data_IF_554876644714
#
_entry.id   IF_554876644714
#
_cell.length_a   1.000
_cell.length_b   1.000
_cell.length_c   1.000
_cell.angle_alpha   90.00
_cell.angle_beta   90.00
_cell.angle_gamma   90.00
#
_symmetry.space_group_name_H-M   'P 1'
#
loop_
_entity.id
_entity.type
_entity.pdbx_description
1 polymer ?
#
# COMPACT_ATOMS: atom_id res chain seq x y z
N UNK A 1 7.79 11.10 0.49
CA UNK A 1 6.40 10.70 0.47
C UNK A 1 6.59 9.06 1.09
N UNK A 2 6.96 8.40 0.22
CA UNK A 2 6.80 7.00 0.65
C UNK A 2 6.24 7.31 2.36
N UNK A 3 7.38 7.25 2.92
CA UNK A 3 7.40 7.88 4.66
C UNK A 3 5.81 8.30 5.27
N UNK A 4 5.46 9.64 4.26
CA UNK A 4 4.64 10.52 4.79
C UNK A 4 3.61 9.85 4.67
N UNK A 5 3.62 8.86 3.36
CA UNK A 5 2.22 8.05 2.98
C UNK A 5 2.11 6.47 3.82
N UNK A 6 3.01 5.88 4.56
CA UNK A 6 3.14 5.12 5.24
C UNK A 6 2.22 5.11 7.10
N UNK A 7 2.47 6.59 6.92
CA UNK A 7 2.31 7.39 8.34
C UNK A 7 0.66 7.47 8.16
N UNK A 8 0.14 8.64 7.18
CA UNK A 8 -0.98 8.49 6.36
C UNK A 8 -1.60 7.02 6.79
N UNK A 9 -1.46 5.94 5.96
CA UNK A 9 -2.05 4.60 6.68
C UNK A 9 -2.19 4.02 7.61
N UNK A 10 -1.02 4.24 8.11
CA UNK A 10 -0.89 3.37 9.53
C UNK A 10 -1.95 4.22 10.60
N UNK A 11 -2.34 5.38 10.54
CA UNK A 11 -3.29 6.14 11.08
C UNK A 11 -4.47 5.65 10.79
N UNK A 12 -5.08 5.69 9.15
CA UNK A 12 -6.11 4.96 8.44
C UNK A 12 -6.41 3.45 9.28
N UNK A 13 -5.13 2.55 9.46
CA UNK A 13 -5.07 1.43 9.79
C UNK A 13 -5.56 1.47 11.41
N UNK A 14 -5.21 2.28 12.37
CA UNK A 14 -5.29 2.29 13.54
C UNK A 14 -6.66 3.07 14.06
N UNK A 15 -7.18 3.76 13.19
CA UNK A 15 -8.51 4.56 13.09
C UNK A 15 -9.80 3.39 12.89
N UNK A 16 -9.20 2.17 11.75
CA UNK A 16 -10.55 1.45 11.55
C UNK A 16 -10.52 0.44 12.64
N UNK A 17 -9.13 0.11 13.25
CA UNK A 17 -8.70 -1.21 14.60
C UNK A 17 -9.13 -0.53 16.09
N UNK A 18 -9.23 0.53 15.68
CA UNK A 18 -9.46 1.25 17.21
C UNK A 18 -10.41 0.14 18.33
N UNK A 19 -11.85 -0.05 17.86
CA UNK A 19 -12.74 -1.36 18.34
C UNK A 19 -11.75 -2.47 19.18
N UNK A 20 -10.69 -2.57 18.52
CA UNK A 20 -10.04 -3.69 18.62
C UNK A 20 -8.78 -3.64 19.63
N UNK A 21 -8.53 -2.17 19.67
CA UNK A 21 -6.97 -2.17 20.50
C UNK A 21 -7.07 -2.74 22.00
N UNK A 22 -7.42 -3.59 22.89
CA UNK A 22 -7.21 -4.53 23.48
C UNK A 22 -7.37 -6.16 23.21
N UNK A 23 -7.47 -6.09 22.09
CA UNK A 23 -7.82 -7.62 21.80
C UNK A 23 -6.89 -7.78 20.44
N UNK A 24 -5.66 -6.56 19.64
CA UNK A 24 -5.16 -7.11 18.96
C UNK A 24 -3.91 -7.89 18.85
N UNK A 25 -3.92 -8.30 19.72
CA UNK A 25 -3.08 -9.26 19.74
C UNK A 25 -3.79 -11.03 19.78
N UNK A 26 -5.25 -11.32 20.46
CA UNK A 26 -6.12 -12.02 20.56
C UNK A 26 -5.45 -13.02 19.55
N UNK A 27 -5.07 -14.47 19.68
CA UNK A 27 -5.32 -15.55 18.33
C UNK A 27 -4.05 -15.00 17.90
N UNK A 28 -3.22 -14.58 17.96
CA UNK A 28 -1.49 -14.35 17.33
C UNK A 28 -0.76 -14.97 17.53
N UNK A 29 0.14 -15.18 16.64
CA UNK A 29 1.27 -16.55 17.18
C UNK A 29 2.08 -15.64 18.23
N UNK A 30 2.33 -14.22 17.98
CA UNK A 30 3.20 -13.82 19.43
C UNK A 30 2.74 -14.20 20.70
N UNK A 31 1.63 -14.06 20.61
CA UNK A 31 1.25 -14.67 22.48
C UNK A 31 0.70 -16.59 21.91
N UNK A 32 0.85 -17.01 21.09
CA UNK A 32 0.98 -18.47 20.95
C UNK A 32 -0.50 -19.22 20.59
N UNK A 33 -1.22 -18.15 20.44
CA UNK A 33 -2.92 -18.67 19.80
C UNK A 33 -3.27 -18.73 20.82
N UNK A 34 -3.07 -17.66 21.85
CA UNK A 34 -4.16 -18.11 22.95
C UNK A 34 -5.25 -16.81 22.78
N UNK A 35 -6.37 -17.12 23.70
CA UNK A 35 -7.48 -15.91 23.86
C UNK A 35 -7.52 -15.12 25.03
N UNK A 36 -7.00 -14.12 25.47
CA UNK A 36 -6.60 -14.03 26.96
C UNK A 36 -7.81 -13.32 27.31
N UNK A 37 -9.48 -12.51 26.27
CA UNK A 37 -10.59 -12.05 26.39
C UNK A 37 -11.05 -12.55 24.94
N UNK A 38 -12.44 -12.62 25.35
CA UNK A 38 -13.11 -12.68 24.01
C UNK A 38 -13.45 -11.25 22.97
N UNK A 39 -13.40 -10.92 21.69
CA UNK A 39 -13.54 -10.32 21.09
C UNK A 39 -14.99 -9.06 21.47
N UNK A 40 -15.37 -7.83 21.71
CA UNK A 40 -16.06 -7.16 22.05
C UNK A 40 -16.88 -6.91 20.64
N UNK A 41 -18.09 -6.82 20.54
CA UNK A 41 -19.37 -6.69 19.77
C UNK A 41 -18.64 -5.48 18.83
N UNK A 42 -17.83 -4.09 19.07
CA UNK A 42 -17.89 -3.53 18.04
C UNK A 42 -16.62 -3.96 17.42
N UNK A 43 -15.15 -4.82 18.11
CA UNK A 43 -14.09 -5.17 17.65
C UNK A 43 -14.90 -6.39 16.34
N UNK A 44 -15.96 -7.27 16.57
CA UNK A 44 -16.36 -8.13 15.74
C UNK A 44 -16.94 -7.67 13.99
N UNK A 45 -17.66 -6.51 14.73
CA UNK A 45 -17.69 -5.83 13.48
C UNK A 45 -16.95 -5.31 12.57
N UNK A 46 -15.91 -4.95 12.90
CA UNK A 46 -14.43 -3.97 12.22
C UNK A 46 -14.31 -5.31 11.85
N UNK A 47 -13.80 -6.76 12.59
CA UNK A 47 -13.45 -7.67 11.98
C UNK A 47 -14.52 -7.99 10.37
N UNK A 48 -15.65 -8.16 10.36
CA UNK A 48 -16.53 -8.16 9.58
C UNK A 48 -16.67 -7.30 8.60
N UNK A 49 -16.09 -6.06 8.30
CA UNK A 49 -16.16 -5.28 7.41
C UNK A 49 -14.74 -4.37 7.27
N UNK A 50 -13.82 -4.22 7.95
CA UNK A 50 -12.67 -3.95 7.43
C UNK A 50 -12.31 -4.41 6.14
N UNK A 51 -11.59 -3.19 5.37
CA UNK A 51 -11.05 -3.96 4.41
C UNK A 51 -9.20 -3.94 4.35
N UNK A 52 -9.08 -4.61 3.56
CA UNK A 52 -7.44 -4.97 3.60
C UNK A 52 -6.91 -3.86 3.76
N UNK A 53 -6.81 -2.97 2.70
CA UNK A 53 -6.64 -1.51 2.70
C UNK A 53 -7.88 -0.54 2.44
N UNK A 54 -7.28 0.26 4.04
CA UNK A 54 -8.27 1.06 4.31
C UNK A 54 -9.39 1.96 3.02
N UNK A 55 -9.82 1.72 1.91
CA UNK A 55 -10.09 3.05 0.88
C UNK A 55 -11.50 3.17 1.22
N UNK A 56 -11.53 4.14 0.70
CA UNK A 56 -13.89 4.08 0.89
C UNK A 56 -14.31 3.58 0.02
N UNK A 57 -15.27 2.75 0.55
CA UNK A 57 -16.57 2.33 -0.16
C UNK A 57 -17.30 3.59 -1.16
N UNK A 58 -17.58 2.66 -1.78
CA UNK A 58 -19.26 3.66 -2.00
C UNK A 58 -19.94 4.29 -1.33
N UNK A 59 -20.30 5.72 -1.26
CA UNK A 59 -21.39 6.34 -0.09
C UNK A 59 -20.46 6.01 1.19
N UNK A 60 -19.31 6.16 1.41
CA UNK A 60 -18.69 6.03 2.51
C UNK A 60 -17.71 7.15 3.01
N UNK A 61 -17.68 8.28 3.68
CA UNK A 61 -16.99 9.69 3.77
C UNK A 61 -16.19 9.21 5.03
N UNK A 62 -15.28 8.10 5.40
CA UNK A 62 -14.76 7.99 6.53
C UNK A 62 -13.35 8.59 6.29
N UNK A 63 -12.95 9.36 7.62
CA UNK A 63 -11.60 9.77 7.65
C UNK A 63 -10.72 8.89 7.42
N UNK A 64 -10.84 7.62 7.83
CA UNK A 64 -9.85 6.66 7.52
C UNK A 64 -9.79 6.32 6.15
N UNK A 65 -10.94 6.39 5.41
CA UNK A 65 -10.99 6.05 3.95
C UNK A 65 -10.31 7.23 2.85
N UNK A 66 -10.51 8.34 3.72
CA UNK A 66 -9.36 9.60 2.65
C UNK A 66 -8.40 9.90 3.56
N UNK A 67 -7.70 9.31 4.53
CA UNK A 67 -6.56 9.23 5.19
C UNK A 67 -5.48 7.93 4.25
N UNK A 68 -5.91 7.04 3.79
CA UNK A 68 -5.62 5.54 2.93
C UNK A 68 -5.77 6.52 1.44
N UNK A 69 -6.50 6.80 0.96
CA UNK A 69 -6.71 7.52 -0.59
C UNK A 69 -5.67 8.96 -0.10
N UNK A 70 -5.08 9.78 0.82
CA UNK A 70 -3.89 10.30 0.62
C UNK A 70 -2.69 9.91 0.70
N UNK A 71 -2.57 8.77 1.30
CA UNK A 71 -1.29 7.81 1.51
C UNK A 71 -1.36 6.50 0.47
N UNK A 72 -2.27 6.32 -0.74
CA UNK A 72 -1.99 6.01 -1.63
C UNK A 72 -1.64 6.96 -3.03
N UNK A 73 -1.98 8.31 -2.62
CA UNK A 73 -1.63 8.90 -3.44
C UNK A 73 -0.10 9.51 -3.43
N UNK A 74 0.26 9.29 -1.88
CA UNK A 74 1.55 10.00 -1.91
C UNK A 74 2.46 9.10 -2.38
N UNK A 75 1.81 7.79 -2.27
CA UNK A 75 2.77 5.96 -2.57
C UNK A 75 2.96 6.46 -4.11
N UNK A 76 2.09 6.25 -4.69
CA UNK A 76 1.97 7.07 -6.46
C UNK A 76 2.39 7.77 -7.25
N UNK A 77 2.64 9.22 -6.53
CA UNK A 77 3.23 10.32 -6.88
C UNK A 77 5.01 10.07 -6.41
N UNK A 78 5.21 9.15 -5.79
CA UNK A 78 6.57 8.94 -5.41
C UNK A 78 7.57 7.93 -6.50
N UNK A 79 6.53 7.33 -7.19
CA UNK A 79 6.87 6.67 -8.47
C UNK A 79 7.32 7.50 -9.34
N UNK A 80 6.15 8.60 -9.57
CA UNK A 80 5.83 9.92 -10.55
C UNK A 80 7.53 10.97 -10.65
N UNK A 81 7.73 11.17 -9.19
CA UNK A 81 8.92 11.70 -8.87
C UNK A 81 10.42 11.23 -8.95
N UNK A 82 10.12 10.17 -8.64
CA UNK A 82 11.82 8.85 -9.21
C UNK A 82 11.80 9.31 -10.38
N UNK A 83 11.11 9.06 -11.31
CA UNK A 83 11.38 9.15 -12.87
C UNK A 83 12.35 9.87 -13.25
N UNK A 84 12.28 11.47 -13.44
CA UNK A 84 13.19 12.45 -13.97
C UNK A 84 14.46 11.77 -13.10
N UNK A 85 14.67 11.19 -12.34
CA UNK A 85 16.11 11.33 -11.57
C UNK A 85 16.73 9.88 -12.25
N UNK A 86 15.91 9.54 -13.32
CA UNK A 86 16.35 8.16 -13.70
C UNK A 86 16.95 8.03 -15.02
N UNK A 87 17.33 9.66 -15.49
CA UNK A 87 17.79 9.95 -16.89
C UNK A 87 17.27 9.31 -17.92
N UNK A 88 16.33 8.73 -17.82
CA UNK A 88 15.99 7.90 -18.89
C UNK A 88 15.16 8.78 -20.24
N UNK A 89 15.29 8.67 -21.67
CA UNK A 89 14.61 9.11 -22.89
C UNK A 89 13.30 9.46 -22.12
N UNK A 90 12.49 10.99 -22.43
CA UNK A 90 11.08 11.24 -22.31
C UNK A 90 10.28 9.87 -22.56
N UNK A 91 10.37 9.60 -23.87
CA UNK A 91 9.21 8.29 -24.30
C UNK A 91 9.16 6.69 -23.11
N UNK A 92 10.79 6.91 -22.64
CA UNK A 92 10.46 5.73 -21.73
C UNK A 92 10.38 6.17 -20.70
N UNK A 93 9.91 6.91 -19.56
CA UNK A 93 9.62 8.12 -18.57
C UNK A 93 8.28 7.96 -19.43
N UNK A 94 7.66 8.27 -20.22
CA UNK A 94 6.26 8.31 -20.34
C UNK A 94 5.34 6.97 -20.18
N UNK A 95 6.28 5.82 -20.82
CA UNK A 95 5.83 4.67 -20.85
C UNK A 95 5.52 3.57 -19.44
N UNK A 96 7.04 4.46 -18.63
CA UNK A 96 6.87 3.85 -17.15
C UNK A 96 6.08 4.39 -16.39
N UNK A 97 5.55 5.51 -16.11
CA UNK A 97 4.24 5.99 -15.63
C UNK A 97 3.04 5.44 -15.29
N UNK A 98 2.95 4.19 -15.72
CA UNK A 98 1.43 3.38 -15.83
C UNK A 98 1.09 2.78 -14.79
N UNK A 99 2.14 2.20 -13.65
CA UNK A 99 1.91 1.98 -12.23
C UNK A 99 1.18 2.86 -11.55
N UNK A 100 1.52 4.59 -11.33
CA UNK A 100 1.47 5.35 -10.84
C UNK A 100 -0.19 5.72 -11.28
N UNK A 101 -0.32 5.78 -12.63
CA UNK A 101 -1.31 6.68 -13.65
C UNK A 101 -2.39 5.96 -13.28
N UNK A 102 -2.20 4.31 -13.35
CA UNK A 102 -3.36 3.27 -13.10
C UNK A 102 -3.62 3.09 -11.40
N UNK A 103 -3.11 3.48 -10.83
CA UNK A 103 -3.27 3.48 -9.29
C UNK A 103 -4.00 4.75 -9.23
N UNK A 104 -3.76 5.73 -9.64
CA UNK A 104 -4.14 7.23 -9.59
C UNK A 104 -5.94 7.35 -9.94
N UNK A 105 -5.70 7.17 -11.27
CA UNK A 105 -7.24 6.65 -11.94
C UNK A 105 -7.79 5.85 -10.73
N UNK A 106 -7.68 4.57 -10.35
CA UNK A 106 -8.61 4.03 -9.15
C UNK A 106 -9.01 4.58 -7.93
N UNK A 107 -7.95 5.76 -7.38
CA UNK A 107 -8.09 6.28 -6.50
C UNK A 107 -9.47 7.72 -6.70
N UNK A 108 -9.35 7.73 -7.84
CA UNK A 108 -10.24 8.64 -8.65
C UNK A 108 -11.29 8.49 -8.35
N UNK A 109 -11.77 7.29 -9.22
CA UNK A 109 -12.67 6.40 -9.07
C UNK A 109 -13.33 6.43 -7.77
N UNK A 110 -12.72 6.04 -6.80
CA UNK A 110 -13.10 5.49 -5.38
C UNK A 110 -13.72 6.61 -4.66
N UNK A 111 -12.70 7.77 -5.15
CA UNK A 111 -13.42 9.27 -4.04
C UNK A 111 -14.43 9.80 -4.90
N UNK A 112 -14.76 9.62 -6.40
CA UNK A 112 -15.87 10.20 -7.13
C UNK A 112 -17.48 9.22 -6.69
N UNK A 113 -16.88 7.85 -6.61
CA UNK A 113 -17.94 7.55 -5.76
C UNK A 113 -18.55 7.41 -4.50
N UNK A 114 -17.40 7.60 -3.80
CA UNK A 114 -17.69 7.77 -2.61
C UNK A 114 -18.37 9.14 -1.52
N UNK A 115 -18.39 9.82 -2.51
CA UNK A 115 -19.54 11.48 -2.46
C UNK A 115 -20.60 11.25 -3.20
N UNK A 116 -20.98 9.97 -3.91
CA UNK A 116 -22.41 9.69 -4.62
C UNK A 116 -23.00 9.03 -3.28
N UNK A 117 -24.64 9.36 -2.45
CA UNK A 117 -24.86 8.71 -1.33
C UNK A 117 -25.76 7.69 -2.03
N UNK A 118 -26.03 7.96 -3.63
CA UNK A 118 -26.94 6.80 -3.71
C UNK A 118 -25.97 5.89 -4.39
N UNK A 119 -24.68 5.66 -4.76
CA UNK A 119 -23.87 4.88 -5.06
C UNK A 119 -24.30 3.58 -3.84
N UNK A 120 -24.58 1.98 -4.43
CA UNK A 120 -24.29 0.50 -3.64
C UNK A 120 -23.32 0.15 -4.92
N UNK A 121 -22.75 -0.88 -4.15
CA UNK A 121 -21.70 -1.90 -4.51
C UNK A 121 -20.64 -2.59 -4.29
N UNK A 122 -19.60 -3.19 -4.75
CA UNK A 122 -18.14 -3.21 -4.55
C UNK A 122 -17.59 -2.17 -4.09
N UNK A 123 -16.90 -2.43 -3.08
CA UNK A 123 -15.44 -1.78 -2.49
C UNK A 123 -14.20 -1.57 -3.41
N UNK A 124 -14.46 -2.42 -4.85
CA UNK A 124 -13.58 -1.82 -6.09
C UNK A 124 -14.33 -2.18 -7.16
N UNK A 125 -15.35 -1.17 -8.16
CA UNK A 125 -16.07 -0.98 -9.17
C UNK A 125 -15.18 -1.65 -10.27
N UNK A 126 -14.14 -1.56 -10.26
CA UNK A 126 -12.84 -2.20 -11.25
C UNK A 126 -11.90 -3.16 -10.62
N UNK A 127 -11.98 -4.23 -10.08
CA UNK A 127 -10.76 -4.90 -9.05
C UNK A 127 -9.79 -5.11 -10.06
N UNK A 128 -10.17 -5.15 -11.62
CA UNK A 128 -8.71 -5.64 -12.29
C UNK A 128 -7.52 -4.21 -12.43
N UNK A 129 -7.85 -3.07 -12.39
CA UNK A 129 -7.20 -2.22 -12.35
C UNK A 129 -6.44 -2.26 -11.47
N UNK A 130 -6.07 -2.11 -10.12
CA UNK A 130 -4.97 -2.17 -9.22
C UNK A 130 -3.74 -3.62 -9.31
N UNK A 131 -4.73 -4.71 -9.98
CA UNK A 131 -3.94 -5.38 -10.76
C UNK A 131 -3.16 -5.33 -12.08
N UNK A 132 -3.79 -4.39 -12.60
CA UNK A 132 -3.05 -4.01 -14.17
C UNK A 132 -1.50 -3.57 -13.62
N UNK A 133 -2.14 -2.13 -12.52
CA UNK A 133 -1.12 -1.59 -12.14
C UNK A 133 0.07 -2.51 -11.16
N UNK A 134 -0.02 -3.82 -10.54
CA UNK A 134 1.28 -4.32 -10.01
C UNK A 134 1.65 -4.97 -11.51
N UNK A 135 0.91 -5.52 -12.20
CA UNK A 135 1.41 -6.06 -13.73
C UNK A 135 2.23 -5.52 -14.40
N UNK A 136 1.99 -4.08 -14.34
CA UNK A 136 2.89 -2.28 -15.15
C UNK A 136 4.03 -2.51 -14.11
N UNK A 137 4.30 -2.59 -13.17
CA UNK A 137 5.37 -2.50 -12.13
C UNK A 137 6.99 -3.28 -13.10
N UNK A 138 6.85 -4.81 -13.10
CA UNK A 138 7.73 -5.46 -14.03
C UNK A 138 7.88 -5.22 -15.36
N UNK A 139 6.71 -4.78 -16.36
CA UNK A 139 7.29 -4.42 -16.99
C UNK A 139 7.81 -2.76 -17.51
N UNK A 140 7.05 -1.85 -16.40
CA UNK A 140 8.18 -0.45 -16.26
C UNK A 140 9.71 -0.99 -15.96
N UNK A 141 10.00 -1.99 -15.08
CA UNK A 141 11.25 -2.13 -14.42
C UNK A 141 12.20 -2.64 -15.91
N UNK A 142 11.60 -3.67 -16.28
CA UNK A 142 11.96 -4.02 -17.74
C UNK A 142 12.69 -2.78 -18.78
N UNK A 143 11.56 -1.95 -19.26
CA UNK A 143 11.75 -1.08 -20.02
C UNK A 143 12.55 0.16 -19.50
N UNK A 144 12.46 0.37 -18.40
CA UNK A 144 13.99 0.92 -17.63
C UNK A 144 15.36 0.10 -18.21
N UNK A 145 15.78 -0.84 -17.53
CA UNK A 145 16.35 -2.16 -17.68
C UNK A 145 17.13 -2.10 -19.12
N UNK A 146 15.73 -1.95 -20.50
CA UNK A 146 16.36 -2.00 -21.98
C UNK A 146 16.71 -0.45 -21.85
N UNK A 147 16.26 0.42 -21.14
CA UNK A 147 16.81 1.73 -21.22
C UNK A 147 18.50 2.01 -20.77
N UNK A 148 19.05 0.67 -20.36
CA UNK A 148 20.26 0.77 -19.40
C UNK A 148 20.84 1.76 -18.33
N UNK A 149 19.05 2.03 -17.54
CA UNK A 149 19.44 2.61 -16.39
C UNK A 149 19.87 1.81 -15.47
N UNK A 150 21.14 2.52 -14.65
CA UNK A 150 21.90 1.46 -13.41
C UNK A 150 21.54 1.00 -12.50
N UNK A 151 21.90 -0.64 -12.76
CA UNK A 151 21.51 -1.64 -11.77
C UNK A 151 21.27 -1.24 -10.28
N UNK A 152 21.69 0.06 -9.39
CA UNK A 152 21.67 0.44 -8.33
C UNK A 152 20.70 1.29 -8.32
N UNK A 153 20.28 1.84 -9.36
CA UNK A 153 19.02 2.96 -9.46
C UNK A 153 17.68 2.09 -9.96
N UNK A 154 17.80 0.78 -10.49
CA UNK A 154 16.81 -0.34 -10.94
C UNK A 154 16.03 -0.41 -9.72
N UNK A 155 17.44 -1.20 -9.03
CA UNK A 155 17.05 -1.74 -7.59
C UNK A 155 16.27 -1.11 -6.43
N UNK A 156 16.61 0.66 -6.74
CA UNK A 156 16.31 1.78 -5.45
C UNK A 156 14.49 1.72 -6.59
N UNK A 157 14.40 2.02 -7.57
CA UNK A 157 13.39 2.50 -8.76
C UNK A 157 12.40 1.07 -8.36
N UNK A 158 12.58 -0.57 -8.01
CA UNK A 158 12.19 -1.74 -7.76
C UNK A 158 11.52 -1.17 -6.55
N UNK A 159 11.83 -0.83 -5.13
CA UNK A 159 11.57 -0.36 -4.05
C UNK A 159 10.34 0.47 -4.11
N UNK A 160 10.53 1.94 -4.77
CA UNK A 160 9.33 2.68 -4.62
C UNK A 160 8.18 2.56 -5.70
N UNK A 161 8.36 1.58 -6.73
CA UNK A 161 7.32 0.85 -7.46
C UNK A 161 6.44 0.25 -6.66
N UNK A 162 7.02 -0.68 -6.17
CA UNK A 162 6.55 -1.58 -5.01
C UNK A 162 5.52 -0.61 -4.03
N UNK A 163 6.30 0.06 -3.74
CA UNK A 163 5.26 1.27 -3.13
C UNK A 163 4.31 1.73 -3.57
N UNK A 164 4.46 2.44 -4.67
CA UNK A 164 3.54 3.04 -5.35
C UNK A 164 2.30 1.92 -5.59
N UNK A 165 2.41 0.89 -5.71
CA UNK A 165 0.96 -0.09 -6.23
C UNK A 165 0.95 -0.77 -4.62
N UNK A 166 1.13 -0.24 -3.77
CA UNK A 166 0.89 -0.56 -1.94
C UNK A 166 -0.69 -1.32 -2.27
N UNK A 167 -1.82 0.10 -2.40
CA UNK A 167 -3.23 -0.78 -3.02
C UNK A 167 -3.66 -1.73 -3.64
N UNK A 168 -2.68 -2.38 -4.24
CA UNK A 168 -2.73 -3.45 -5.48
C UNK A 168 -2.75 -4.71 -5.17
N UNK A 169 -3.96 -5.47 -5.74
CA UNK A 169 -4.40 -6.76 -5.35
C UNK A 169 -3.51 -7.71 -4.76
N UNK A 170 -2.18 -8.14 -5.67
CA UNK A 170 -1.08 -8.69 -4.70
C UNK A 170 -1.14 -8.39 -3.67
N UNK A 171 -0.58 -7.54 -3.40
CA UNK A 171 -0.06 -6.88 -1.87
C UNK A 171 -0.74 -7.08 -1.00
N UNK A 172 -2.13 -7.31 -1.10
CA UNK A 172 -3.46 -7.22 -0.76
C UNK A 172 -3.46 -8.69 -0.13
N UNK A 173 -3.34 -9.63 -1.11
CA UNK A 173 -3.69 -10.69 -0.78
C UNK A 173 -2.17 -11.42 -0.05
N UNK A 174 -0.95 -11.02 -0.14
CA UNK A 174 -0.12 -11.25 0.61
C UNK A 174 -0.19 -10.89 1.98
N UNK A 175 -0.76 -9.40 1.85
CA UNK A 175 -1.36 -9.14 3.56
C UNK A 175 -2.25 -9.69 3.86
N UNK A 176 -3.06 -10.45 3.86
CA UNK A 176 -4.49 -11.10 4.05
C UNK A 176 -3.13 -12.63 4.74
N UNK A 177 -2.72 -13.05 3.77
CA UNK A 177 -2.11 -14.62 4.01
C UNK A 177 -0.85 -14.35 5.05
N UNK A 178 -0.40 -13.48 5.77
CA UNK A 178 0.36 -12.97 6.72
C UNK A 178 -0.23 -12.33 7.74
N UNK A 179 -1.35 -12.13 7.48
CA UNK A 179 -2.89 -11.98 8.68
C UNK A 179 -2.89 -13.24 9.02
N UNK A 180 -3.43 -14.13 8.07
CA UNK A 180 -4.23 -15.48 8.63
C UNK A 180 -3.52 -16.68 9.00
N UNK A 181 -1.88 -16.20 8.78
CA UNK A 181 -0.44 -17.57 9.20
C UNK A 181 -0.26 -16.91 10.50
N UNK A 182 -0.41 -15.40 10.83
CA UNK A 182 0.18 -14.84 12.34
C UNK A 182 -0.98 -15.01 13.13
N UNK A 183 -2.12 -15.56 12.47
CA UNK A 183 -3.35 -14.97 13.42
C UNK A 183 -4.36 -16.49 13.44
N UNK A 184 -4.86 -17.05 14.88
CA UNK A 184 -6.14 -17.81 14.07
C UNK A 184 -7.30 -17.51 14.23
N UNK A 185 -7.77 -15.78 14.25
CA UNK A 185 -8.76 -15.37 13.93
C UNK A 185 -8.57 -15.06 12.47
N UNK A 186 -8.83 -15.89 11.58
CA UNK A 186 -8.46 -16.35 10.29
C UNK A 186 -10.02 -15.97 9.92
N UNK A 187 -11.08 -16.40 10.17
CA UNK A 187 -12.89 -16.50 9.95
C UNK A 187 -12.89 -15.42 9.67
N UNK A 188 -12.34 -14.42 9.74
CA UNK A 188 -12.64 -12.70 9.16
C UNK A 188 -11.39 -12.11 8.99
N UNK A 189 -11.56 -10.73 8.71
CA UNK A 189 -10.04 -9.90 9.15
C UNK A 189 -9.59 -10.01 10.28
N UNK A 190 -8.20 -10.58 10.25
CA UNK A 190 -7.31 -10.21 11.38
C UNK A 190 -7.52 -8.69 12.10
N UNK A 191 -7.68 -8.53 13.13
CA UNK A 191 -7.53 -7.37 13.55
C UNK A 191 -5.71 -6.95 13.61
N UNK A 192 -5.65 -5.92 12.93
CA UNK A 192 -4.55 -5.03 12.52
C UNK A 192 -4.12 -5.44 11.51
N UNK A 193 -5.23 -5.99 10.22
CA UNK A 193 -4.92 -6.06 9.33
C UNK A 193 -4.54 -4.82 8.23
N UNK A 194 -3.23 -4.37 7.58
CA UNK A 194 -3.25 -3.37 7.09
C UNK A 194 -1.92 -3.06 7.61
N UNK A 195 -1.59 -3.13 8.65
CA UNK A 195 -0.16 -2.53 9.73
C UNK A 195 1.09 -3.36 8.99
N UNK A 196 0.84 -4.41 8.13
CA UNK A 196 2.21 -4.92 7.47
C UNK A 196 2.43 -3.84 6.58
N UNK A 197 1.15 -3.20 5.80
CA UNK A 197 2.16 -2.48 4.61
C UNK A 197 2.39 -1.12 5.07
N UNK A 198 2.13 -0.71 6.06
CA UNK A 198 2.69 0.26 6.64
C UNK A 198 3.97 0.29 7.21
N UNK A 199 4.61 -0.93 7.71
CA UNK A 199 5.67 -1.17 8.19
C UNK A 199 6.60 -1.45 7.43
N UNK A 200 6.21 -2.62 5.86
CA UNK A 200 7.10 -2.65 5.36
C UNK A 200 7.32 -1.73 4.27
N UNK A 201 6.35 -0.66 4.50
CA UNK A 201 6.50 0.69 3.33
C UNK A 201 7.31 2.02 4.26
N UNK A 202 7.57 1.73 5.36
CA UNK A 202 8.23 2.15 6.21
C UNK A 202 9.81 1.70 6.09
N UNK A 203 9.71 0.13 6.36
CA UNK A 203 11.44 0.08 5.42
C UNK A 203 11.74 0.33 4.19
N UNK A 204 10.98 0.21 3.72
CA UNK A 204 10.94 0.59 2.16
C UNK A 204 11.48 2.41 1.66
N UNK A 205 11.12 3.14 2.79
CA UNK A 205 11.46 4.36 2.61
C UNK A 205 13.38 4.03 3.31
N UNK A 206 13.38 3.79 4.51
CA UNK A 206 14.65 3.31 4.87
C UNK A 206 15.22 3.15 4.27
N UNK A 207 15.03 1.71 3.74
CA UNK A 207 15.94 1.52 2.46
C UNK A 207 16.80 2.01 1.39
N UNK A 208 15.40 2.62 0.68
CA UNK A 208 15.76 4.19 -0.09
C UNK A 208 16.50 4.95 0.18
N UNK A 209 16.67 5.43 1.68
CA UNK A 209 17.21 6.23 1.67
C UNK A 209 18.71 5.90 2.42
N UNK A 210 18.83 5.16 2.79
CA UNK A 210 20.23 4.04 2.71
C UNK A 210 20.88 3.80 1.66
N UNK A 211 19.99 3.27 0.53
CA UNK A 211 21.04 2.78 -0.68
C UNK A 211 21.47 4.05 -1.75
N UNK A 212 20.57 5.40 -1.06
CA UNK A 212 20.91 6.97 -1.97
C UNK A 212 21.88 7.24 -0.99
N UNK A 213 22.35 7.32 0.07
CA UNK A 213 23.61 7.50 1.05
C UNK A 213 24.43 6.88 0.33
N UNK A 214 24.85 5.24 0.36
CA UNK A 214 25.75 5.17 -0.11
C UNK A 214 26.24 5.14 -1.48
N UNK A 215 25.05 5.61 -2.54
CA UNK A 215 25.81 5.85 -3.62
C UNK A 215 26.21 7.48 -4.04
N UNK A 216 26.30 7.86 -3.18
CA UNK A 216 26.07 9.32 -3.06
C UNK A 216 28.22 9.32 -2.47
N UNK A 217 28.09 8.98 -1.46
CA UNK A 217 29.66 8.68 -0.43
C UNK A 217 30.60 7.99 -1.94
N UNK A 218 30.05 6.84 -2.39
CA UNK A 218 31.08 6.42 -3.99
C UNK A 218 31.14 7.16 -4.70
N UNK A 219 30.42 8.04 -5.18
CA UNK A 219 30.88 8.96 -6.36
C UNK A 219 31.76 10.08 -6.05
N UNK A 220 31.92 10.69 -4.33
CA UNK A 220 32.98 11.64 -4.16
C UNK A 220 34.14 10.98 -3.40
N UNK A 221 34.49 9.84 -3.77
CA UNK A 221 35.48 8.99 -3.76
C UNK A 221 36.66 8.69 -4.74
N UNK A 222 35.43 9.14 -5.98
CA UNK A 222 36.35 9.11 -7.31
C UNK A 222 36.66 10.02 -7.54
#
# INVERSE_FOLDING_TARGET
MILAGAVLHAVAVLIVWRPCATEMLNGSILIGFHYYRDFSAACAVAMDTAPIYPLPAPGDASASGYLAVAAATLFALSWLVILPALEADWWVSVLTTAPAVLILTMLTQLLVLSLDAGATGTLYPTPWLPLVAELAVPVALLILGYAHVPRALLVRAGIVALTATAPGLMHLFGVYFLAVLASDANWDTPPGTGLVVSTLSIAAAVGVLVLWRDGRAKSHAK
#
